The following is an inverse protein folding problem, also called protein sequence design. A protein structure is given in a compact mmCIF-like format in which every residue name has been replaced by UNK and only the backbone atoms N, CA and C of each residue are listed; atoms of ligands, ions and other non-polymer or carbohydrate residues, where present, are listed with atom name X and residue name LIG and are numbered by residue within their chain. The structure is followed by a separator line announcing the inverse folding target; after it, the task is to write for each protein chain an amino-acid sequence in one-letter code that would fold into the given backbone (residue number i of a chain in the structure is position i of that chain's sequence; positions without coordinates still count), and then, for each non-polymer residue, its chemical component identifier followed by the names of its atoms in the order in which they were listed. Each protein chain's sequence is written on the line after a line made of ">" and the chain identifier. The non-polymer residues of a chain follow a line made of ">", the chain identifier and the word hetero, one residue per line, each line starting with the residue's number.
data_IF_806314213990
#
_entry.id   IF_806314213990
#
_cell.length_a   1.000
_cell.length_b   1.000
_cell.length_c   1.000
_cell.angle_alpha   90.00
_cell.angle_beta   90.00
_cell.angle_gamma   90.00
#
_symmetry.space_group_name_H-M   'P 1'
#
loop_
_entity.id
_entity.type
_entity.pdbx_description
1 polymer ?
#
# COMPACT_ATOMS: atom_id res chain seq x y z
N UNK A 1 8.50 11.64 -17.35
CA UNK A 1 6.90 11.21 -16.02
C UNK A 1 7.18 11.84 -15.11
N UNK A 2 6.22 12.75 -15.38
CA UNK A 2 6.04 13.64 -14.11
C UNK A 2 5.05 13.47 -13.21
N UNK A 3 4.82 12.26 -12.31
CA UNK A 3 3.92 12.09 -11.13
C UNK A 3 3.83 13.30 -10.23
N UNK A 4 2.48 13.95 -10.02
CA UNK A 4 2.17 14.88 -9.10
C UNK A 4 2.41 14.02 -7.86
N UNK A 5 3.52 14.59 -6.60
CA UNK A 5 4.12 14.11 -5.73
C UNK A 5 2.54 14.00 -4.70
N UNK A 6 2.60 12.74 -4.09
CA UNK A 6 1.60 12.35 -2.95
C UNK A 6 2.30 12.53 -1.76
N UNK A 7 2.26 14.60 -1.11
CA UNK A 7 2.17 14.64 -0.27
C UNK A 7 1.44 14.48 0.44
N UNK A 8 2.13 14.10 1.81
CA UNK A 8 1.56 13.75 3.25
C UNK A 8 0.07 11.94 3.13
N UNK A 9 1.10 11.47 2.64
CA UNK A 9 0.35 9.95 2.68
C UNK A 9 1.57 8.86 2.49
N UNK A 10 1.49 7.74 2.97
CA UNK A 10 2.80 6.68 2.62
C UNK A 10 2.89 6.67 1.32
N UNK A 11 3.98 5.87 0.78
CA UNK A 11 3.93 5.92 -0.41
C UNK A 11 5.17 4.83 -0.47
N UNK A 12 5.23 4.20 -2.10
CA UNK A 12 6.21 3.19 -2.50
C UNK A 12 7.47 3.94 -3.00
N UNK A 13 8.83 3.30 -2.10
CA UNK A 13 9.94 3.66 -2.46
C UNK A 13 10.81 2.71 -3.41
N UNK A 14 11.01 3.22 -4.55
CA UNK A 14 12.29 2.19 -4.50
C UNK A 14 13.64 2.54 -4.16
N UNK A 15 14.03 1.61 -3.83
CA UNK A 15 15.57 1.45 -3.09
C UNK A 15 16.62 0.35 -3.78
N UNK A 16 17.86 0.83 -3.44
CA UNK A 16 19.11 -0.64 -3.70
C UNK A 16 19.15 -1.00 -3.01
N UNK A 17 19.50 -2.49 -2.73
CA UNK A 17 19.62 -3.17 -1.85
C UNK A 17 21.08 -3.60 -2.32
N UNK A 18 22.14 -3.89 -0.85
CA UNK A 18 23.12 -4.42 -0.65
C UNK A 18 22.83 -5.45 -2.21
N UNK A 19 24.37 -5.05 -3.01
CA UNK A 19 24.46 -6.15 -3.55
C UNK A 19 23.73 -5.29 -5.30
N UNK A 20 22.78 -4.64 -5.11
CA UNK A 20 23.03 -3.64 -6.37
C UNK A 20 21.34 -3.38 -6.72
N UNK A 21 20.78 -4.59 -6.58
CA UNK A 21 19.65 -5.36 -7.07
C UNK A 21 18.12 -4.13 -6.30
N UNK A 22 17.38 -4.31 -7.39
CA UNK A 22 16.26 -3.11 -7.15
C UNK A 22 15.18 -3.82 -6.36
N UNK A 23 15.03 -2.77 -5.31
CA UNK A 23 13.98 -3.67 -4.31
C UNK A 23 12.91 -2.06 -3.94
N UNK A 24 11.71 -2.73 -3.61
CA UNK A 24 10.60 -1.51 -2.58
C UNK A 24 10.50 -1.72 -1.63
N UNK A 25 10.01 -0.22 -1.37
CA UNK A 25 9.89 -0.34 0.21
C UNK A 25 8.46 0.47 0.18
N UNK A 26 8.08 0.76 1.81
CA UNK A 26 7.01 2.12 1.91
C UNK A 26 7.91 2.67 2.79
N UNK A 27 7.26 4.24 2.70
CA UNK A 27 7.71 5.27 3.18
C UNK A 27 6.67 5.84 4.04
N UNK A 28 6.59 6.74 5.21
CA UNK A 28 5.69 7.35 5.89
C UNK A 28 6.17 8.65 4.76
N UNK A 29 5.21 9.95 4.87
CA UNK A 29 5.10 10.91 4.42
C UNK A 29 6.74 11.79 4.66
N UNK A 30 7.17 12.03 5.32
CA UNK A 30 8.96 12.30 5.98
C UNK A 30 9.73 11.36 5.94
N UNK A 31 9.49 10.29 4.55
CA UNK A 31 10.10 9.69 4.31
C UNK A 31 11.13 8.38 4.93
N UNK A 32 10.41 8.66 6.70
CA UNK A 32 10.59 7.35 7.49
C UNK A 32 10.27 5.71 7.01
N UNK A 33 11.20 5.04 6.72
CA UNK A 33 10.64 3.35 6.71
C UNK A 33 9.62 2.98 7.29
N UNK A 34 8.69 2.45 6.71
CA UNK A 34 7.29 1.80 7.06
C UNK A 34 7.82 0.13 7.25
N UNK A 35 8.81 -0.59 8.73
CA UNK A 35 8.68 -1.42 9.02
C UNK A 35 8.42 -2.21 8.95
N UNK A 36 7.26 -2.80 9.09
CA UNK A 36 6.46 -4.15 8.78
C UNK A 36 6.39 -4.49 7.37
N UNK A 37 5.91 -3.50 6.78
CA UNK A 37 5.87 -3.59 5.56
C UNK A 37 7.45 -3.60 4.67
N UNK A 38 8.35 -3.15 4.87
CA UNK A 38 10.23 -3.54 4.61
C UNK A 38 10.37 -4.76 4.95
N UNK A 39 10.13 -5.25 6.19
CA UNK A 39 9.71 -6.95 6.54
C UNK A 39 9.58 -7.68 5.47
N UNK A 40 8.26 -7.40 5.44
CA UNK A 40 7.44 -8.60 4.52
C UNK A 40 7.55 -8.20 2.72
N UNK A 41 8.03 -6.73 2.46
CA UNK A 41 8.47 -6.95 1.07
C UNK A 41 10.22 -7.49 0.57
N UNK A 42 10.78 -7.41 1.68
CA UNK A 42 12.06 -8.15 1.58
C UNK A 42 11.78 -9.59 1.42
N UNK A 43 11.52 -10.22 1.61
CA UNK A 43 11.02 -12.18 1.53
C UNK A 43 11.08 -11.77 -0.14
N UNK A 44 10.88 -10.99 -0.72
CA UNK A 44 10.15 -10.97 -2.75
C UNK A 44 11.49 -10.37 -2.74
N UNK A 45 12.70 -10.13 -2.53
CA UNK A 45 13.74 -9.06 -3.14
C UNK A 45 14.17 -9.71 -4.42
N UNK A 46 14.40 -8.85 -5.32
CA UNK A 46 14.07 -9.72 -6.79
C UNK A 46 13.53 -10.26 -7.81
N UNK A 47 12.32 -10.41 -6.97
CA UNK A 47 11.23 -10.55 -7.83
C UNK A 47 10.48 -10.11 -8.23
N UNK A 48 10.11 -9.72 -9.88
CA UNK A 48 9.16 -9.42 -10.23
C UNK A 48 7.65 -9.03 -10.24
N UNK A 49 7.57 -9.65 -8.27
CA UNK A 49 5.85 -9.35 -8.17
C UNK A 49 6.36 -8.64 -6.23
N UNK A 50 7.26 -8.21 -6.28
CA UNK A 50 7.61 -7.53 -5.30
C UNK A 50 7.35 -6.04 -5.63
N UNK A 51 6.88 -5.14 -6.66
CA UNK A 51 6.71 -4.23 -6.96
C UNK A 51 5.57 -4.21 -6.84
N UNK A 52 3.97 -5.02 -7.22
CA UNK A 52 2.73 -5.16 -7.32
C UNK A 52 2.69 -5.23 -5.89
N UNK A 53 3.64 -6.33 -5.07
CA UNK A 53 2.71 -5.93 -3.49
C UNK A 53 3.27 -5.11 -2.90
N UNK A 54 4.29 -4.47 -3.36
CA UNK A 54 4.68 -2.50 -2.72
C UNK A 54 3.45 -2.08 -2.79
N UNK A 55 2.84 -1.87 -3.96
CA UNK A 55 1.66 -0.99 -4.43
C UNK A 55 0.19 -1.86 -3.97
N UNK A 56 0.04 -3.18 -3.96
CA UNK A 56 -0.93 -3.17 -3.05
C UNK A 56 -0.88 -3.32 -1.97
N UNK A 57 0.08 -3.40 -1.17
CA UNK A 57 0.38 -3.05 0.30
C UNK A 57 0.27 -1.46 0.49
N UNK A 58 0.54 -0.47 0.09
CA UNK A 58 0.86 1.16 -0.02
C UNK A 58 -1.20 1.54 -0.05
N UNK A 59 -1.32 0.82 -0.52
CA UNK A 59 -3.33 0.92 -1.33
C UNK A 59 -3.76 0.89 0.39
N UNK A 60 -3.63 -0.81 1.25
CA UNK A 60 -4.41 -1.10 1.90
C UNK A 60 -4.16 -0.10 3.12
N UNK A 61 -2.47 -0.05 3.21
CA UNK A 61 -2.18 0.91 4.63
C UNK A 61 -2.69 1.94 4.65
N UNK A 62 -3.32 2.92 3.44
CA UNK A 62 -3.69 4.42 2.74
C UNK A 62 -5.36 4.03 3.58
N UNK A 63 -5.55 3.03 2.83
CA UNK A 63 -7.10 3.13 3.51
C UNK A 63 -7.18 2.66 4.99
N UNK A 64 -6.75 1.45 5.77
CA UNK A 64 -6.47 1.41 7.29
C UNK A 64 -6.18 3.05 8.02
N UNK A 65 -5.47 3.87 7.14
CA UNK A 65 -5.04 5.05 7.98
C UNK A 65 -6.46 5.47 7.71
N UNK A 66 -6.91 6.25 6.36
CA UNK A 66 -8.20 7.17 6.20
C UNK A 66 -9.52 6.00 7.40
N UNK A 67 -9.39 4.83 7.40
CA UNK A 67 -10.54 4.20 8.38
C UNK A 67 -10.51 4.26 9.98
N UNK A 68 -8.63 4.99 10.27
CA UNK A 68 -7.96 5.21 11.23
C UNK A 68 -8.03 3.22 12.46
N UNK A 69 -7.62 2.57 11.29
CA UNK A 69 -7.36 1.02 11.77
C UNK A 69 -6.00 1.25 11.66
N UNK A 70 -5.45 0.23 12.79
CA UNK A 70 -4.23 -0.06 12.93
C UNK A 70 -4.24 -1.68 12.36
N UNK A 71 -3.11 -2.15 11.50
CA UNK A 71 -2.45 -3.55 10.87
C UNK A 71 -2.51 -4.23 11.70
N UNK A 72 -2.28 -4.34 13.25
CA UNK A 72 -2.33 -5.17 14.10
C UNK A 72 -4.00 -5.78 14.40
N UNK A 73 -4.98 -4.54 14.30
CA UNK A 73 -6.16 -4.94 14.52
C UNK A 73 -7.26 -4.92 13.52
N UNK A 74 -6.81 -5.30 12.19
CA UNK A 74 -7.43 -5.33 11.16
C UNK A 74 -8.36 -6.26 11.10
N UNK A 75 -9.67 -6.93 11.19
CA UNK A 75 -10.07 -8.22 11.02
C UNK A 75 -10.91 -8.33 9.51
N UNK A 76 -11.00 -9.73 9.65
CA UNK A 76 -11.71 -10.17 8.38
C UNK A 76 -12.83 -9.23 7.16
N UNK A 77 -13.64 -8.87 8.60
CA UNK A 77 -14.55 -8.18 8.25
C UNK A 77 -14.35 -6.67 7.32
N UNK A 78 -13.51 -5.83 8.33
CA UNK A 78 -12.70 -5.03 7.83
C UNK A 78 -11.66 -5.35 6.02
N UNK A 79 -10.99 -6.59 6.06
CA UNK A 79 -10.63 -7.20 4.62
C UNK A 79 -11.78 -6.68 3.71
N UNK A 80 -13.08 -7.34 3.84
CA UNK A 80 -14.32 -7.10 3.25
C UNK A 80 -14.49 -6.00 2.88
N UNK A 81 -14.74 -4.86 3.65
CA UNK A 81 -15.05 -3.61 3.11
C UNK A 81 -13.99 -2.95 2.33
N UNK A 82 -12.68 -2.90 2.87
CA UNK A 82 -11.46 -2.79 1.60
C UNK A 82 -11.85 -3.42 0.19
N UNK A 83 -12.01 -4.74 0.26
CA UNK A 83 -12.14 -5.35 -1.28
C UNK A 83 -13.77 -4.69 -1.44
N UNK A 84 -14.74 -4.52 -1.04
CA UNK A 84 -15.98 -3.54 -1.76
C UNK A 84 -15.50 -2.12 -2.17
N UNK A 85 -14.17 -1.65 -1.39
CA UNK A 85 -14.19 0.02 -1.61
C UNK A 85 -12.97 -0.33 -3.00
N UNK A 86 -12.50 -0.76 -2.98
CA UNK A 86 -11.85 -1.20 -4.68
C UNK A 86 -12.45 -1.48 -5.84
N UNK A 87 -13.47 -1.81 -5.70
CA UNK A 87 -14.43 -1.63 -6.80
C UNK A 87 -14.67 -3.83 -6.94
N UNK A 88 -14.15 -4.62 -6.03
CA UNK A 88 -14.75 -5.86 -6.09
C UNK A 88 -16.40 -5.76 -6.20
N UNK A 89 -17.32 -6.91 -6.81
CA UNK A 89 -18.79 -6.93 -6.72
C UNK A 89 -19.18 -7.57 -5.53
N UNK A 90 -19.25 -6.31 -4.76
CA UNK A 90 -19.50 -6.76 -3.44
C UNK A 90 -21.32 -6.28 -3.36
N UNK A 91 -22.03 -6.98 -2.46
CA UNK A 91 -23.46 -6.30 -2.36
C UNK A 91 -23.35 -5.67 -1.14
N UNK A 92 -23.76 -4.39 -1.23
CA UNK A 92 -23.93 -3.29 -0.38
C UNK A 92 -24.00 -1.85 -0.44
N UNK A 93 -24.29 -1.06 0.20
CA UNK A 93 -24.39 0.21 0.27
C UNK A 93 -22.86 1.06 0.10
N UNK A 94 -21.80 0.45 -0.13
CA UNK A 94 -20.47 1.30 0.45
C UNK A 94 -19.98 1.88 -1.20
N UNK A 95 -20.80 2.51 -2.32
CA UNK A 95 -21.14 3.25 -3.51
C UNK A 95 -19.76 3.75 -3.99
N UNK A 96 -18.95 4.40 -2.80
CA UNK A 96 -17.85 5.10 -2.91
C UNK A 96 -16.59 4.77 -3.14
N UNK A 97 -16.05 4.80 -4.02
CA UNK A 97 -14.49 4.40 -4.57
C UNK A 97 -13.79 5.58 -3.23
N UNK A 98 -13.04 4.67 -2.55
CA UNK A 98 -12.67 4.68 -1.21
C UNK A 98 -11.34 5.46 -1.94
N UNK A 99 -10.80 5.63 -3.33
CA UNK A 99 -9.73 6.56 -3.90
C UNK A 99 -10.31 7.73 -4.71
N UNK A 100 -9.93 8.47 -4.71
CA UNK A 100 -10.69 9.61 -5.99
C UNK A 100 -9.12 9.25 -7.61
N UNK A 101 -8.15 8.60 -7.20
CA UNK A 101 -7.08 8.18 -8.37
C UNK A 101 -6.23 6.97 -8.02
N UNK A 102 -6.27 6.15 -9.37
CA UNK A 102 -5.68 4.96 -9.42
C UNK A 102 -4.14 4.96 -8.70
N UNK A 103 -3.38 3.92 -8.21
CA UNK A 103 -2.08 3.39 -8.41
C UNK A 103 -1.42 3.93 -9.29
N UNK A 104 -0.74 5.39 -9.42
CA UNK A 104 0.15 6.07 -10.62
C UNK A 104 0.22 7.30 -10.58
#
# INVERSE_FOLDING_TARGET
>A
MSGTPVVGDLRVQEVRRRGGRRSYTIVWPDGIVYRQADRFLAEFDGSGTQRTYAYLLVDHLRWLDREGLSPEAVSLDDLKRYMAAIGAKFAGPFGEPWRDRPLG
#
